data_IF_600665673764
#
_entry.id   IF_600665673764
#
_cell.length_a   1.000
_cell.length_b   1.000
_cell.length_c   1.000
_cell.angle_alpha   90.00
_cell.angle_beta   90.00
_cell.angle_gamma   90.00
#
_symmetry.space_group_name_H-M   'P 1'
#
loop_
_entity.id
_entity.type
_entity.pdbx_description
1 polymer ?
#
# COMPACT_ATOMS: atom_id res chain seq x y z
N UNK A 1 8.45 -28.28 11.09
CA UNK A 1 6.66 -28.04 10.66
C UNK A 1 6.38 -26.51 10.97
N UNK A 2 6.07 -25.83 10.31
CA UNK A 2 4.96 -24.40 10.40
C UNK A 2 3.64 -25.04 10.97
N UNK A 3 3.19 -24.72 12.06
CA UNK A 3 2.05 -24.75 12.63
C UNK A 3 0.89 -24.00 11.63
N UNK A 4 0.07 -24.75 11.14
CA UNK A 4 -0.99 -24.76 10.70
C UNK A 4 -1.78 -23.48 11.62
N UNK A 5 -2.43 -22.21 11.34
CA UNK A 5 -3.00 -21.54 11.96
C UNK A 5 -4.46 -21.96 12.23
N UNK A 6 -4.94 -21.55 14.07
CA UNK A 6 -6.01 -22.33 14.03
C UNK A 6 -6.75 -21.27 13.60
N UNK A 7 -8.23 -22.23 13.37
CA UNK A 7 -9.42 -21.06 13.05
C UNK A 7 -9.66 -19.35 13.98
N UNK A 8 -9.67 -19.92 15.47
CA UNK A 8 -9.32 -18.83 16.34
C UNK A 8 -8.15 -17.60 16.35
N UNK A 9 -7.43 -18.48 15.66
CA UNK A 9 -5.97 -17.52 15.95
C UNK A 9 -6.07 -16.42 14.78
N UNK A 10 -6.87 -17.14 13.62
CA UNK A 10 -6.96 -16.42 12.16
C UNK A 10 -8.28 -15.03 12.23
N UNK A 11 -8.80 -15.92 13.15
CA UNK A 11 -9.71 -14.96 13.76
C UNK A 11 -9.29 -13.45 14.49
N UNK A 12 -8.78 -13.86 15.76
CA UNK A 12 -7.67 -13.09 16.41
C UNK A 12 -6.84 -11.97 15.73
N UNK A 13 -6.44 -12.85 14.35
CA UNK A 13 -5.45 -11.72 13.86
C UNK A 13 -6.54 -10.96 12.92
N UNK A 14 -7.54 -11.09 12.41
CA UNK A 14 -8.42 -10.51 11.19
C UNK A 14 -9.27 -9.73 12.10
N UNK A 15 -9.26 -9.63 13.57
CA UNK A 15 -9.82 -8.88 14.59
C UNK A 15 -8.62 -7.33 14.72
N UNK A 16 -7.65 -7.50 14.63
CA UNK A 16 -6.57 -6.94 15.19
C UNK A 16 -5.71 -6.14 13.89
N UNK A 17 -5.84 -7.13 12.81
CA UNK A 17 -6.04 -6.44 11.68
C UNK A 17 -7.14 -5.10 11.30
N UNK A 18 -7.79 -5.48 11.36
CA UNK A 18 -9.81 -4.77 11.25
C UNK A 18 -9.32 -3.12 12.40
N UNK A 19 -8.71 -3.17 13.44
CA UNK A 19 -8.64 -1.85 13.79
C UNK A 19 -7.14 -1.81 13.76
N UNK A 20 -6.24 -1.83 13.03
CA UNK A 20 -4.76 -1.57 12.05
C UNK A 20 -5.38 -0.32 11.05
N UNK A 21 -6.25 -1.17 10.04
CA UNK A 21 -7.00 -0.95 8.77
C UNK A 21 -7.45 0.41 9.34
N UNK A 22 -8.56 0.55 10.27
CA UNK A 22 -9.17 1.44 10.58
C UNK A 22 -8.32 2.55 11.05
N UNK A 23 -7.72 2.83 11.77
CA UNK A 23 -6.42 3.62 12.03
C UNK A 23 -6.05 4.34 10.95
N UNK A 24 -5.24 3.11 10.14
CA UNK A 24 -4.42 3.85 8.87
C UNK A 24 -5.76 4.42 8.22
N UNK A 25 -6.70 4.11 7.68
CA UNK A 25 -8.05 4.85 7.01
C UNK A 25 -8.10 6.06 7.16
N UNK A 26 -8.05 5.95 8.53
CA UNK A 26 -8.87 7.35 9.36
C UNK A 26 -7.61 8.28 8.98
N UNK A 27 -6.19 8.34 9.04
CA UNK A 27 -4.79 9.13 8.72
C UNK A 27 -4.67 9.37 7.51
N UNK A 28 -5.63 8.34 6.56
CA UNK A 28 -5.70 8.43 5.03
C UNK A 28 -6.25 9.85 4.64
N UNK A 29 -7.86 9.33 5.20
CA UNK A 29 -8.89 10.07 4.94
C UNK A 29 -8.27 11.94 5.63
N UNK A 30 -7.40 11.96 6.69
CA UNK A 30 -7.32 13.14 7.24
C UNK A 30 -5.91 13.92 6.53
N UNK A 31 -5.33 13.23 6.25
CA UNK A 31 -4.18 13.56 5.62
C UNK A 31 -4.37 14.50 4.17
N UNK A 32 -3.86 15.84 4.39
CA UNK A 32 -3.90 16.96 3.55
C UNK A 32 -3.01 16.28 1.95
N UNK A 33 -3.57 16.80 1.22
CA UNK A 33 -2.59 16.37 -0.43
C UNK A 33 -1.37 17.02 -0.08
N UNK A 34 -1.13 18.34 0.10
CA UNK A 34 0.55 18.69 0.28
C UNK A 34 1.02 18.01 1.10
N UNK A 35 0.73 16.90 2.54
CA UNK A 35 1.37 16.40 3.19
C UNK A 35 1.71 15.10 2.58
N UNK A 36 0.77 14.46 1.43
CA UNK A 36 0.68 13.16 0.91
C UNK A 36 2.28 13.22 -0.45
N UNK A 37 1.71 14.74 -0.90
CA UNK A 37 2.97 15.04 -1.93
C UNK A 37 4.17 15.03 -1.24
N UNK A 38 4.82 15.77 0.33
CA UNK A 38 5.71 15.44 0.75
C UNK A 38 6.59 14.01 1.08
N UNK A 39 5.17 13.51 1.40
CA UNK A 39 5.77 12.25 1.99
C UNK A 39 6.25 11.55 0.70
N UNK A 40 5.39 11.49 -0.61
CA UNK A 40 5.99 10.76 -1.66
C UNK A 40 7.29 11.45 -2.46
N UNK A 41 7.30 12.29 -2.14
CA UNK A 41 8.62 13.00 -2.72
C UNK A 41 9.99 12.57 -1.89
N UNK A 42 9.67 12.21 -0.03
CA UNK A 42 10.68 11.85 0.74
C UNK A 42 10.91 10.30 0.27
N UNK A 43 9.77 9.56 -0.09
CA UNK A 43 9.63 8.06 -0.43
C UNK A 43 10.71 8.06 -1.74
N UNK A 44 10.43 8.77 -3.05
CA UNK A 44 11.14 9.01 -4.50
C UNK A 44 12.63 9.12 -4.30
N UNK A 45 12.79 10.16 -3.71
CA UNK A 45 14.42 10.57 -2.91
C UNK A 45 15.03 9.32 -2.15
N UNK A 46 14.30 8.74 -1.34
CA UNK A 46 14.69 7.57 -0.66
C UNK A 46 15.06 6.76 -1.47
N UNK A 47 14.37 6.24 -2.82
CA UNK A 47 14.30 5.01 -3.57
C UNK A 47 15.81 5.36 -4.88
N UNK A 48 16.25 6.91 -4.95
CA UNK A 48 17.57 6.77 -5.44
C UNK A 48 18.66 6.89 -4.34
N UNK A 49 18.50 7.03 -3.42
CA UNK A 49 19.54 7.27 -2.39
C UNK A 49 19.46 5.17 -2.19
N UNK A 50 18.71 4.62 -2.28
CA UNK A 50 18.57 3.08 -2.22
C UNK A 50 19.04 2.20 -3.65
N UNK A 51 19.33 3.30 -4.44
CA UNK A 51 19.71 2.85 -6.07
C UNK A 51 18.69 1.88 -6.49
N UNK A 52 17.30 2.06 -6.18
CA UNK A 52 16.32 1.50 -6.78
C UNK A 52 15.08 1.58 -8.20
N UNK A 53 15.93 2.93 -8.36
CA UNK A 53 15.10 3.86 -9.41
C UNK A 53 14.67 2.95 -10.48
N UNK A 54 16.00 2.22 -11.02
CA UNK A 54 15.66 0.98 -12.54
C UNK A 54 15.04 -0.05 -11.92
N UNK A 55 14.97 -1.16 -10.73
CA UNK A 55 14.67 -1.77 -10.22
C UNK A 55 12.47 -1.55 -11.17
N UNK A 56 12.59 0.09 -9.96
CA UNK A 56 11.13 0.58 -9.87
C UNK A 56 10.68 0.85 -11.59
N UNK A 57 11.57 1.21 -12.33
CA UNK A 57 11.22 1.30 -13.66
C UNK A 57 11.11 0.39 -14.79
N UNK A 58 11.08 -0.78 -14.22
CA UNK A 58 11.55 -1.95 -14.74
C UNK A 58 10.02 -2.63 -14.96
N UNK A 59 9.02 -2.36 -13.57
CA UNK A 59 7.92 -2.26 -13.76
C UNK A 59 6.39 -1.51 -14.06
N UNK A 60 7.09 -0.30 -14.42
CA UNK A 60 6.04 0.81 -14.61
C UNK A 60 5.08 0.88 -15.68
N UNK A 61 5.13 0.28 -16.70
CA UNK A 61 3.99 -0.17 -17.71
C UNK A 61 3.43 -1.19 -16.75
N UNK A 62 3.94 -2.25 -16.64
CA UNK A 62 2.84 -3.57 -15.80
C UNK A 62 2.01 -2.59 -14.84
N UNK A 63 2.70 -2.14 -13.54
CA UNK A 63 1.69 -1.03 -13.07
C UNK A 63 0.80 -0.25 -13.38
N UNK A 64 1.20 0.14 -14.51
CA UNK A 64 0.03 1.42 -15.10
C UNK A 64 -0.84 0.51 -15.55
N UNK A 65 -0.46 -0.56 -16.25
CA UNK A 65 -1.59 -1.30 -16.98
C UNK A 65 -2.58 -1.53 -16.22
N UNK A 66 -2.24 -2.43 -14.60
CA UNK A 66 -2.56 -2.57 -14.33
C UNK A 66 -3.98 -1.96 -12.89
N UNK A 67 -2.91 -0.47 -13.43
CA UNK A 67 -3.51 0.14 -12.22
C UNK A 67 -4.88 1.21 -12.93
N UNK A 68 -4.87 1.08 -14.59
CA UNK A 68 -5.79 1.14 -15.26
C UNK A 68 -6.81 0.84 -15.75
N UNK A 69 -6.57 -1.05 -15.46
CA UNK A 69 -8.13 -1.78 -15.49
C UNK A 69 -8.86 -1.56 -13.86
N UNK A 70 -7.77 -1.53 -12.91
CA UNK A 70 -8.66 -0.97 -11.60
C UNK A 70 -9.50 0.13 -11.57
N UNK A 71 -9.01 1.41 -12.61
CA UNK A 71 -9.99 2.35 -12.62
C UNK A 71 -11.01 2.08 -13.60
N UNK A 72 -11.16 1.44 -14.46
CA UNK A 72 -12.17 1.02 -14.97
C UNK A 72 -13.17 0.11 -14.13
N UNK A 73 -12.96 -0.78 -13.39
CA UNK A 73 -13.94 -1.34 -12.67
C UNK A 73 -14.36 -0.26 -11.22
N UNK A 74 -13.60 0.45 -11.01
CA UNK A 74 -14.08 1.17 -10.15
C UNK A 74 -14.34 2.74 -10.33
N UNK A 75 -14.80 2.80 -11.25
CA UNK A 75 -15.80 3.81 -11.99
C UNK A 75 -16.88 3.51 -12.42
N UNK A 76 -17.52 2.45 -11.87
CA UNK A 76 -19.14 2.04 -11.55
C UNK A 76 -19.42 2.80 -10.23
#
# INVERSE_FOLDING_TARGET
MKGHMTKSEGRAFKARWAAVNLAEQRELQTTSIDQKARQLAALMESAEALGWKEALASEETEVRERWNELRKICRK
#
